data_IF_534086538038
#
_entry.id   IF_534086538038
#
_cell.length_a   1.000
_cell.length_b   1.000
_cell.length_c   1.000
_cell.angle_alpha   90.00
_cell.angle_beta   90.00
_cell.angle_gamma   90.00
#
_symmetry.space_group_name_H-M   'P 1'
#
loop_
_entity.id
_entity.type
_entity.pdbx_description
1 polymer ?
#
# COMPACT_ATOMS: atom_id res chain seq x y z
N UNK A 1 -6.05 67.84 -74.86
CA UNK A 1 -6.03 67.50 -76.06
C UNK A 1 -6.37 66.20 -75.86
N UNK A 2 -7.85 65.65 -75.57
CA UNK A 2 -8.42 64.37 -76.22
C UNK A 2 -7.64 62.71 -75.56
N UNK A 3 -8.44 62.34 -74.81
CA UNK A 3 -8.80 60.81 -74.85
C UNK A 3 -7.95 59.82 -75.47
N UNK A 4 -7.97 58.73 -74.13
CA UNK A 4 -8.69 57.39 -74.50
C UNK A 4 -8.39 56.24 -73.37
N UNK A 5 -9.55 56.33 -72.56
CA UNK A 5 -10.55 54.95 -72.21
C UNK A 5 -9.98 53.62 -71.92
N UNK A 6 -10.45 53.33 -70.65
CA UNK A 6 -11.17 52.54 -70.08
C UNK A 6 -10.50 51.25 -70.20
N UNK A 7 -10.67 49.86 -69.53
CA UNK A 7 -11.38 49.02 -68.63
C UNK A 7 -10.97 48.10 -67.88
N UNK A 8 -11.14 47.64 -66.43
CA UNK A 8 -11.83 47.37 -66.02
C UNK A 8 -10.92 46.12 -65.94
N UNK A 9 -10.63 45.28 -64.08
CA UNK A 9 -10.55 43.78 -63.75
C UNK A 9 -10.10 42.86 -64.02
N UNK A 10 -9.01 42.49 -62.95
CA UNK A 10 -9.18 41.50 -62.28
C UNK A 10 -7.74 41.22 -61.15
N UNK A 11 -8.77 41.25 -59.82
CA UNK A 11 -8.18 40.66 -58.55
C UNK A 11 -7.10 39.50 -58.15
N UNK A 12 -6.50 39.88 -57.16
CA UNK A 12 -6.06 38.92 -56.34
C UNK A 12 -4.06 38.59 -56.98
N UNK A 13 -3.48 38.49 -55.81
CA UNK A 13 -3.10 38.10 -54.71
C UNK A 13 -1.41 38.59 -53.83
N UNK A 14 -1.57 38.04 -52.46
CA UNK A 14 -0.12 37.87 -52.29
C UNK A 14 0.48 39.22 -51.19
N UNK A 15 0.99 39.19 -50.65
CA UNK A 15 2.33 39.57 -49.47
C UNK A 15 1.83 40.53 -48.58
N UNK A 16 1.00 40.41 -47.80
CA UNK A 16 1.40 41.12 -46.45
C UNK A 16 1.83 39.70 -45.07
N UNK A 17 3.14 39.29 -45.39
CA UNK A 17 3.88 38.26 -44.06
C UNK A 17 4.60 39.03 -43.64
N UNK A 18 4.46 40.03 -42.96
CA UNK A 18 5.43 40.90 -42.16
C UNK A 18 4.79 41.67 -40.55
N UNK A 19 5.73 40.48 -39.57
CA UNK A 19 5.90 40.72 -38.20
C UNK A 19 4.67 41.41 -37.41
N UNK A 20 3.43 40.64 -36.81
CA UNK A 20 2.98 40.90 -35.27
C UNK A 20 3.88 39.96 -33.96
N UNK A 21 4.67 40.70 -33.79
CA UNK A 21 5.12 40.59 -32.85
C UNK A 21 3.99 40.76 -31.36
N UNK A 22 3.24 39.53 -30.84
CA UNK A 22 2.64 39.56 -29.51
C UNK A 22 3.48 39.48 -28.56
N UNK A 23 3.80 40.03 -27.32
CA UNK A 23 4.22 39.84 -25.89
C UNK A 23 2.96 39.02 -25.65
N UNK A 24 3.14 37.86 -25.12
CA UNK A 24 2.43 37.15 -24.20
C UNK A 24 2.30 38.25 -22.75
N UNK A 25 1.28 39.31 -23.00
CA UNK A 25 0.74 39.37 -21.48
C UNK A 25 0.22 37.84 -20.90
N UNK A 26 0.73 37.71 -19.75
CA UNK A 26 0.67 36.92 -18.26
C UNK A 26 -0.41 36.99 -18.36
N UNK A 27 -1.63 36.71 -18.94
CA UNK A 27 -3.01 36.37 -18.37
C UNK A 27 -2.99 36.17 -16.80
N UNK A 28 -3.38 38.04 -16.38
CA UNK A 28 -3.40 38.15 -14.96
C UNK A 28 -4.30 37.03 -14.31
N UNK A 29 -4.49 36.17 -13.28
CA UNK A 29 -4.56 35.14 -12.51
C UNK A 29 -6.14 36.13 -12.40
N UNK A 30 -6.79 34.88 -12.56
CA UNK A 30 -8.39 35.58 -12.06
C UNK A 30 -8.53 36.23 -10.66
N UNK A 31 -9.02 36.69 -10.63
CA UNK A 31 -9.22 37.46 -9.50
C UNK A 31 -9.69 36.41 -7.79
N UNK A 32 -9.27 36.48 -7.18
CA UNK A 32 -9.15 35.03 -5.92
C UNK A 32 -11.33 35.77 -5.73
N UNK A 33 -11.52 36.90 -6.05
CA UNK A 33 -13.09 37.15 -5.39
C UNK A 33 -13.85 36.72 -6.83
N UNK A 34 -13.42 36.12 -8.19
CA UNK A 34 -14.42 35.15 -9.08
C UNK A 34 -13.98 33.97 -9.12
N UNK A 35 -13.12 33.21 -8.04
CA UNK A 35 -12.64 31.72 -8.22
C UNK A 35 -13.85 31.22 -6.98
N UNK A 36 -14.54 30.21 -8.06
CA UNK A 36 -15.67 29.62 -6.70
C UNK A 36 -15.09 29.06 -6.02
N UNK A 37 -14.91 29.03 -4.78
CA UNK A 37 -14.76 28.18 -3.20
C UNK A 37 -16.05 27.70 -2.88
N UNK A 38 -15.23 25.84 -2.76
CA UNK A 38 -16.18 25.26 -2.19
C UNK A 38 -15.48 24.56 -1.00
N UNK A 39 -16.18 24.85 0.31
CA UNK A 39 -16.14 24.13 1.66
C UNK A 39 -16.19 22.76 1.17
N UNK A 40 -15.55 21.47 0.82
CA UNK A 40 -15.60 20.33 1.73
C UNK A 40 -15.45 19.98 2.47
N UNK A 41 -16.41 19.66 3.70
CA UNK A 41 -16.15 19.11 5.22
C UNK A 41 -16.30 17.50 4.47
N UNK A 42 -14.90 17.19 5.01
CA UNK A 42 -14.10 16.31 5.54
C UNK A 42 -14.71 15.34 6.95
N UNK A 43 -15.55 14.71 7.03
CA UNK A 43 -15.52 13.90 8.56
C UNK A 43 -14.46 14.20 9.38
N UNK A 44 -13.96 14.91 9.61
CA UNK A 44 -12.37 14.74 10.55
C UNK A 44 -12.98 14.51 11.97
N UNK A 45 -12.25 13.04 12.43
CA UNK A 45 -11.85 12.71 13.56
C UNK A 45 -10.71 13.75 14.47
N UNK A 46 -11.46 14.62 15.59
CA UNK A 46 -10.42 15.22 16.46
C UNK A 46 -10.50 14.61 17.65
N UNK A 47 -9.19 14.04 17.94
CA UNK A 47 -9.01 13.19 19.58
C UNK A 47 -7.96 14.23 20.04
N UNK A 48 -8.84 14.56 21.59
CA UNK A 48 -7.86 15.56 22.45
C UNK A 48 -6.58 15.01 22.98
N UNK A 49 -5.31 14.70 22.11
CA UNK A 49 -4.37 13.89 22.68
C UNK A 49 -3.36 15.01 21.62
N UNK A 50 -2.27 14.85 22.53
CA UNK A 50 -1.19 15.85 22.22
C UNK A 50 0.42 14.78 21.47
N UNK A 51 -0.06 14.80 20.61
CA UNK A 51 1.03 13.56 19.43
C UNK A 51 0.90 13.73 18.01
N UNK A 52 1.48 12.28 17.29
CA UNK A 52 1.20 12.35 16.17
C UNK A 52 0.06 11.19 15.85
N UNK A 53 -0.34 11.17 15.87
CA UNK A 53 -1.75 10.03 15.72
C UNK A 53 -1.67 9.63 14.30
N UNK A 54 -1.28 7.81 14.04
CA UNK A 54 -1.89 7.56 12.79
C UNK A 54 -3.31 6.62 12.95
N UNK A 55 -4.06 6.63 11.99
CA UNK A 55 -4.79 5.86 12.31
C UNK A 55 -4.55 4.14 11.62
N UNK A 56 -4.76 3.18 12.71
CA UNK A 56 -4.36 1.74 12.50
C UNK A 56 -5.56 1.38 11.32
N UNK A 57 -6.51 1.09 12.29
CA UNK A 57 -8.09 0.32 12.02
C UNK A 57 -9.08 1.18 12.68
N UNK A 58 -10.37 0.61 11.92
CA UNK A 58 -11.70 0.91 12.55
C UNK A 58 -12.43 0.06 12.68
N UNK A 59 -12.89 -0.75 14.14
CA UNK A 59 -13.38 -1.45 14.32
C UNK A 59 -14.70 -1.89 13.29
N UNK A 60 -15.25 -3.32 13.05
CA UNK A 60 -16.53 -4.03 12.18
C UNK A 60 -17.37 -3.09 12.77
N UNK A 61 -18.20 -2.63 14.04
CA UNK A 61 -19.54 -1.99 14.42
C UNK A 61 -19.14 -0.34 13.68
N UNK A 62 -17.58 -0.02 13.16
CA UNK A 62 -17.01 1.62 12.35
C UNK A 62 -17.72 2.37 13.93
N UNK A 63 -17.43 2.10 14.93
CA UNK A 63 -17.42 2.96 16.50
C UNK A 63 -16.32 3.55 17.19
N UNK A 64 -15.53 2.63 17.07
CA UNK A 64 -13.87 2.25 17.49
C UNK A 64 -13.03 2.46 16.85
N UNK A 65 -12.33 3.37 16.93
CA UNK A 65 -10.47 3.86 16.30
C UNK A 65 -9.26 3.22 16.88
N UNK A 66 -8.89 2.73 16.45
CA UNK A 66 -7.52 2.46 17.15
C UNK A 66 -6.30 3.44 16.65
N UNK A 67 -5.61 3.82 16.82
CA UNK A 67 -4.77 4.87 16.80
C UNK A 67 -3.27 4.63 17.26
N UNK A 68 -2.58 4.99 16.65
CA UNK A 68 -0.83 4.72 17.19
C UNK A 68 -0.08 6.33 17.18
N UNK A 69 0.02 6.72 18.35
CA UNK A 69 1.25 8.12 18.43
C UNK A 69 2.45 7.74 18.06
N UNK A 70 3.42 7.58 16.49
CA UNK A 70 4.03 7.53 15.73
C UNK A 70 5.52 7.37 16.91
N UNK A 71 5.76 8.60 17.58
CA UNK A 71 6.53 9.13 18.69
C UNK A 71 7.32 8.34 19.18
N UNK A 72 5.79 7.80 20.48
CA UNK A 72 6.07 6.91 21.69
C UNK A 72 5.48 5.57 21.58
N UNK A 73 5.04 4.83 20.24
CA UNK A 73 4.34 3.80 20.03
C UNK A 73 3.37 3.08 21.29
N UNK A 74 2.46 4.30 21.76
CA UNK A 74 1.31 4.31 22.06
C UNK A 74 -0.06 3.91 21.54
N UNK A 75 -0.61 3.16 22.15
CA UNK A 75 -1.93 2.83 21.62
C UNK A 75 -3.45 3.37 22.15
N UNK A 76 -4.12 4.10 21.49
CA UNK A 76 -5.25 4.58 21.83
C UNK A 76 -6.66 4.31 20.75
N UNK A 77 -7.62 4.41 21.96
CA UNK A 77 -8.85 3.82 21.41
C UNK A 77 -9.71 5.13 21.57
N UNK A 78 -10.30 5.17 20.36
CA UNK A 78 -11.49 6.67 20.30
C UNK A 78 -12.87 6.05 20.14
N UNK A 79 -13.99 7.05 20.63
CA UNK A 79 -15.05 6.84 19.59
C UNK A 79 -14.78 7.68 18.83
N UNK A 80 -16.48 7.54 17.81
CA UNK A 80 -16.90 8.64 16.72
C UNK A 80 -16.76 9.74 16.76
N UNK A 81 -16.89 10.28 18.24
CA UNK A 81 -16.61 11.93 18.86
C UNK A 81 -15.51 12.22 19.06
N UNK A 82 -14.34 11.39 18.72
CA UNK A 82 -12.73 11.75 19.44
C UNK A 82 -12.73 11.45 21.13
N UNK A 83 -13.35 11.02 21.94
CA UNK A 83 -13.48 10.74 23.30
C UNK A 83 -12.43 9.44 23.21
N UNK A 84 -11.53 10.08 23.83
CA UNK A 84 -10.45 8.70 24.06
C UNK A 84 -10.89 8.06 25.25
N UNK A 85 -11.72 6.68 24.90
CA UNK A 85 -11.96 5.46 25.29
C UNK A 85 -10.88 4.86 26.70
N UNK A 86 -9.28 4.63 25.90
CA UNK A 86 -8.22 3.95 26.76
C UNK A 86 -7.17 3.96 25.55
N UNK A 87 -5.66 4.05 26.57
CA UNK A 87 -4.43 4.45 26.13
C UNK A 87 -3.13 3.53 27.28
N UNK A 88 -2.71 2.69 25.95
CA UNK A 88 -1.88 1.97 26.67
C UNK A 88 -0.14 1.89 26.03
N UNK A 89 0.76 1.36 26.37
CA UNK A 89 1.81 1.16 26.34
C UNK A 89 2.05 -0.37 26.16
N UNK A 90 2.09 -0.75 24.72
CA UNK A 90 2.17 -2.23 24.77
C UNK A 90 3.68 -2.59 24.31
N UNK A 91 4.39 -2.04 24.04
CA UNK A 91 5.97 -2.65 24.22
C UNK A 91 6.82 -2.17 25.25
N UNK A 92 7.46 -3.41 25.69
CA UNK A 92 8.86 -3.28 26.36
C UNK A 92 8.81 -5.09 27.07
N UNK A 93 8.97 -5.02 28.37
CA UNK A 93 9.08 -6.63 28.91
C UNK A 93 7.78 -7.17 29.62
N UNK A 94 7.19 -6.27 29.90
CA UNK A 94 6.03 -6.10 31.28
C UNK A 94 5.50 -8.29 30.44
N UNK A 95 4.44 -8.24 31.34
CA UNK A 95 3.75 -9.87 30.79
C UNK A 95 2.33 -9.36 30.22
N UNK A 96 1.75 -8.30 29.65
CA UNK A 96 0.98 -8.01 28.65
C UNK A 96 1.79 -6.97 27.67
N UNK A 97 2.90 -7.20 27.70
CA UNK A 97 3.85 -6.00 26.28
C UNK A 97 4.34 -7.05 25.53
N UNK A 98 4.47 -6.52 24.12
CA UNK A 98 5.56 -7.48 23.21
C UNK A 98 6.83 -5.93 22.93
N UNK A 99 7.88 -7.41 22.42
CA UNK A 99 9.31 -7.05 22.73
C UNK A 99 9.76 -7.05 21.02
N UNK A 100 8.93 -7.67 20.33
CA UNK A 100 9.31 -7.96 19.02
C UNK A 100 9.03 -6.57 17.74
N UNK A 101 9.76 -6.24 16.95
CA UNK A 101 9.52 -5.49 15.78
C UNK A 101 8.44 -5.41 15.34
N UNK A 102 7.19 -4.39 15.04
CA UNK A 102 6.21 -4.32 14.54
C UNK A 102 6.37 -4.51 13.01
N UNK A 103 5.25 -5.53 12.65
CA UNK A 103 5.69 -5.59 10.86
C UNK A 103 4.46 -5.32 9.77
N UNK A 104 3.55 -4.01 10.57
CA UNK A 104 3.08 -3.10 10.49
C UNK A 104 1.43 -2.63 11.09
N UNK A 105 0.34 -2.75 10.26
CA UNK A 105 -0.62 -2.05 11.15
C UNK A 105 -1.04 -3.02 12.07
N UNK A 106 -1.68 -2.35 13.34
CA UNK A 106 -2.25 -3.13 14.11
C UNK A 106 -4.22 -3.34 13.69
N UNK A 107 -4.56 -4.47 13.55
CA UNK A 107 -6.00 -4.16 13.29
C UNK A 107 -7.51 -5.09 14.20
N UNK A 108 -8.38 -4.57 14.07
CA UNK A 108 -9.37 -5.19 14.78
C UNK A 108 -9.74 -6.44 14.53
N UNK A 109 -9.69 -7.71 15.36
CA UNK A 109 -9.89 -8.79 14.84
C UNK A 109 -11.33 -9.11 15.64
N UNK A 110 -12.56 -8.41 16.18
CA UNK A 110 -13.64 -8.14 16.27
C UNK A 110 -13.78 -6.80 17.32
N UNK A 111 -14.61 -6.28 17.25
CA UNK A 111 -15.25 -5.33 17.91
C UNK A 111 -14.50 -5.08 19.70
N UNK A 112 -14.18 -6.54 20.04
CA UNK A 112 -13.33 -6.27 21.91
C UNK A 112 -12.45 -7.05 21.61
N UNK A 113 -11.76 -7.12 20.45
CA UNK A 113 -9.57 -7.43 19.97
C UNK A 113 -9.50 -7.04 19.10
N UNK A 114 -8.04 -6.83 18.98
CA UNK A 114 -7.09 -6.28 18.18
C UNK A 114 -5.87 -7.04 18.16
N UNK A 115 -5.25 -7.09 17.22
CA UNK A 115 -4.04 -7.10 16.68
C UNK A 115 -2.70 -6.32 16.33
N UNK A 116 -1.54 -7.10 17.08
CA UNK A 116 -0.96 -6.40 16.02
C UNK A 116 0.33 -7.73 15.71
N UNK A 117 0.28 -7.10 14.58
CA UNK A 117 1.83 -8.17 13.86
C UNK A 117 3.07 -7.73 13.96
N UNK A 118 4.08 -8.17 14.58
CA UNK A 118 5.46 -8.65 14.57
C UNK A 118 6.13 -9.40 14.25
N UNK A 119 7.35 -9.34 14.11
CA UNK A 119 8.50 -10.17 13.72
C UNK A 119 8.28 -12.18 14.78
N UNK A 120 8.00 -11.66 15.74
CA UNK A 120 7.50 -12.27 16.53
C UNK A 120 6.43 -13.53 16.42
N UNK A 121 5.44 -12.81 15.62
CA UNK A 121 3.86 -13.41 15.24
C UNK A 121 2.96 -12.41 15.69
N UNK A 122 2.18 -12.67 15.76
CA UNK A 122 0.57 -12.15 16.18
C UNK A 122 0.27 -11.60 17.36
N UNK A 123 0.12 -10.71 18.12
CA UNK A 123 -0.59 -10.49 19.51
C UNK A 123 -1.91 -10.09 19.62
N UNK A 124 -3.07 -10.66 20.34
CA UNK A 124 -4.30 -10.39 20.44
C UNK A 124 -4.36 -9.69 21.81
N UNK A 125 -4.93 -8.54 21.96
CA UNK A 125 -5.09 -7.87 22.98
C UNK A 125 -6.73 -7.35 23.01
N UNK A 126 -7.56 -7.55 24.01
CA UNK A 126 -8.37 -7.09 24.40
C UNK A 126 -8.47 -5.45 24.06
N UNK A 127 -9.62 -5.01 24.14
CA UNK A 127 -9.95 -3.40 24.50
C UNK A 127 -9.68 -3.06 25.52
N UNK A 128 -8.91 -3.41 26.59
CA UNK A 128 -8.55 -2.71 28.08
C UNK A 128 -6.88 -3.13 28.35
N UNK A 129 -6.20 -3.49 26.95
CA UNK A 129 -5.11 -3.68 26.80
C UNK A 129 -4.30 -4.88 27.43
N UNK A 130 -5.27 -5.59 27.52
CA UNK A 130 -4.62 -7.07 28.11
C UNK A 130 -4.40 -7.84 27.35
N UNK A 131 -3.54 -8.40 27.42
CA UNK A 131 -2.39 -9.82 26.46
C UNK A 131 -3.47 -11.31 26.57
N UNK A 132 -4.42 -10.94 25.41
CA UNK A 132 -5.20 -12.25 25.37
C UNK A 132 -4.57 -13.34 24.63
N UNK A 133 -3.64 -13.09 23.74
CA UNK A 133 -2.53 -14.08 22.88
C UNK A 133 -1.47 -14.11 22.36
N UNK A 134 -0.61 -14.82 22.25
CA UNK A 134 0.51 -14.78 21.20
C UNK A 134 0.15 -15.90 19.89
N UNK A 135 0.32 -15.70 18.61
CA UNK A 135 0.32 -16.75 17.63
C UNK A 135 1.50 -16.87 17.07
N UNK A 136 2.52 -17.64 18.02
CA UNK A 136 3.77 -17.49 17.11
C UNK A 136 3.94 -18.03 15.99
N UNK A 137 5.44 -17.14 15.52
CA UNK A 137 5.64 -18.14 14.20
C UNK A 137 5.95 -19.38 14.28
N UNK A 138 6.19 -20.51 13.21
CA UNK A 138 7.17 -21.58 12.97
C UNK A 138 8.19 -21.30 12.54
N UNK A 139 8.13 -20.03 11.70
CA UNK A 139 9.81 -20.10 11.07
C UNK A 139 10.54 -18.69 11.52
N UNK A 140 11.27 -18.41 11.18
CA UNK A 140 12.32 -16.83 11.54
C UNK A 140 12.04 -15.76 10.24
N UNK A 141 11.10 -14.99 11.17
CA UNK A 141 10.88 -13.57 10.70
C UNK A 141 12.24 -12.92 9.76
N UNK A 142 11.62 -12.81 8.40
CA UNK A 142 12.87 -12.10 7.62
C UNK A 142 12.59 -10.84 7.86
N UNK A 143 14.28 -9.76 7.83
CA UNK A 143 13.58 -8.07 7.59
C UNK A 143 13.28 -7.71 6.54
N UNK A 144 12.38 -6.68 6.36
CA UNK A 144 11.43 -6.08 5.43
C UNK A 144 11.36 -4.63 5.60
N UNK A 145 11.64 -3.75 4.66
CA UNK A 145 11.22 -2.91 4.76
C UNK A 145 9.38 -2.54 4.60
N UNK A 146 9.10 -1.52 5.87
CA UNK A 146 7.77 -0.92 6.31
C UNK A 146 7.36 -0.26 5.15
N UNK A 147 6.23 -0.17 5.20
CA UNK A 147 5.48 0.46 3.76
C UNK A 147 4.52 1.14 4.65
N UNK A 148 4.58 2.50 5.26
CA UNK A 148 3.98 3.35 5.89
C UNK A 148 2.31 3.64 4.90
N UNK A 149 1.01 2.75 5.48
CA UNK A 149 -0.05 3.37 4.73
C UNK A 149 -0.41 1.44 3.91
N UNK A 150 0.57 0.98 3.40
CA UNK A 150 0.12 -0.71 2.81
C UNK A 150 -0.78 -1.25 4.76
N UNK A 151 -1.51 -2.24 4.01
CA UNK A 151 -2.35 -3.39 4.76
C UNK A 151 -1.55 -5.15 4.88
N UNK A 152 -0.88 -5.20 5.82
CA UNK A 152 0.13 -6.25 5.95
C UNK A 152 -1.16 -7.52 7.04
N UNK A 153 -1.81 -7.57 7.33
CA UNK A 153 -2.80 -8.12 7.42
C UNK A 153 -4.33 -7.93 7.25
N UNK A 154 -4.85 -9.49 7.36
CA UNK A 154 -6.13 -8.76 7.07
C UNK A 154 -7.51 -10.14 7.74
N UNK A 155 -8.53 -9.49 8.45
CA UNK A 155 -9.15 -10.37 9.01
C UNK A 155 -10.46 -11.90 8.37
N UNK A 156 -10.99 -12.80 8.05
CA UNK A 156 -11.96 -13.04 7.34
C UNK A 156 -12.19 -14.12 8.32
N UNK A 157 -13.08 -14.13 9.35
CA UNK A 157 -13.96 -15.01 10.20
C UNK A 157 -12.43 -16.08 10.93
N UNK A 158 -12.57 -16.70 10.71
CA UNK A 158 -11.48 -17.58 11.69
C UNK A 158 -9.95 -17.88 11.14
N UNK A 159 -9.73 -16.54 9.97
CA UNK A 159 -8.41 -16.55 9.27
C UNK A 159 -7.63 -15.07 9.70
N UNK A 160 -6.85 -15.01 9.28
CA UNK A 160 -5.76 -14.52 9.24
C UNK A 160 -5.18 -14.37 8.13
N UNK A 161 -4.80 -13.82 6.62
CA UNK A 161 -4.20 -13.35 5.67
C UNK A 161 -2.83 -12.71 6.10
N UNK A 162 -1.70 -12.92 6.59
CA UNK A 162 -0.64 -11.65 6.02
C UNK A 162 0.74 -11.91 5.69
N UNK A 163 1.53 -11.01 4.79
CA UNK A 163 2.74 -10.83 4.02
C UNK A 163 3.71 -10.83 5.09
N UNK A 164 3.69 -11.45 6.33
CA UNK A 164 5.04 -11.94 7.24
C UNK A 164 6.04 -12.58 6.24
N UNK A 165 7.06 -11.92 6.30
CA UNK A 165 8.44 -12.89 5.54
C UNK A 165 9.16 -13.53 6.39
N UNK A 166 9.91 -14.17 5.15
CA UNK A 166 11.09 -15.16 6.61
C UNK A 166 10.66 -16.85 6.27
N UNK A 167 9.48 -17.37 5.85
CA UNK A 167 9.30 -18.81 5.30
C UNK A 167 10.31 -19.48 3.97
N UNK A 168 10.76 -20.42 4.79
CA UNK A 168 11.68 -21.15 3.48
C UNK A 168 13.22 -20.14 3.48
N UNK A 169 13.39 -19.55 4.34
CA UNK A 169 14.80 -18.87 3.96
C UNK A 169 15.91 -19.01 4.27
N UNK A 170 15.88 -19.77 5.47
CA UNK A 170 16.94 -20.94 5.50
C UNK A 170 17.41 -22.03 5.21
N UNK A 171 16.18 -22.84 3.73
CA UNK A 171 16.39 -23.35 3.10
C UNK A 171 16.87 -22.75 1.58
N UNK A 172 16.35 -21.86 0.94
CA UNK A 172 16.66 -21.08 0.04
C UNK A 172 17.17 -19.59 -0.36
N UNK A 173 17.86 -19.11 0.90
CA UNK A 173 18.00 -17.68 0.80
C UNK A 173 16.74 -16.83 0.62
N UNK A 174 16.65 -15.88 1.11
CA UNK A 174 15.67 -14.40 0.75
C UNK A 174 15.61 -13.63 -0.27
N UNK A 175 16.58 -14.08 -1.76
CA UNK A 175 16.73 -13.16 -3.04
C UNK A 175 17.05 -14.29 -3.79
N UNK A 176 16.80 -13.74 -5.19
CA UNK A 176 17.76 -14.94 -6.37
C UNK A 176 16.19 -15.27 -6.56
N UNK A 177 16.55 -16.18 -8.16
CA UNK A 177 15.66 -16.91 -8.54
C UNK A 177 15.35 -17.97 -7.85
N UNK A 178 15.80 -18.74 -6.85
CA UNK A 178 15.43 -19.86 -6.35
C UNK A 178 14.44 -19.70 -5.33
N UNK A 179 14.43 -18.87 -4.97
CA UNK A 179 13.27 -17.71 -3.88
C UNK A 179 12.53 -17.60 -4.40
N UNK A 180 12.43 -16.57 -5.36
CA UNK A 180 11.57 -16.67 -6.55
C UNK A 180 10.47 -17.85 -6.83
N UNK A 181 11.44 -19.02 -7.37
CA UNK A 181 10.74 -19.93 -7.74
C UNK A 181 9.42 -20.72 -6.40
N UNK A 182 10.05 -20.43 -5.12
CA UNK A 182 9.99 -21.34 -4.27
C UNK A 182 9.00 -20.86 -3.16
N UNK A 183 9.54 -19.50 -2.96
CA UNK A 183 8.63 -18.81 -2.05
C UNK A 183 7.30 -18.76 -2.08
N UNK A 184 6.36 -17.97 -1.28
CA UNK A 184 5.00 -18.28 -0.60
C UNK A 184 4.90 -16.82 -0.42
N UNK A 185 3.73 -16.24 -0.78
CA UNK A 185 3.74 -14.55 -0.54
C UNK A 185 3.24 -13.91 0.83
N UNK A 186 1.69 -14.96 0.82
CA UNK A 186 1.01 -14.82 2.03
C UNK A 186 1.48 -16.38 3.06
N UNK A 187 0.66 -15.83 4.34
CA UNK A 187 0.74 -16.80 5.61
C UNK A 187 -0.58 -16.48 5.88
N UNK A 188 -1.34 -17.70 6.01
CA UNK A 188 -2.44 -18.25 6.68
C UNK A 188 -2.30 -18.16 7.93
N UNK A 189 -2.75 -17.77 9.06
CA UNK A 189 -3.19 -18.25 10.29
C UNK A 189 -4.59 -18.54 10.30
N UNK A 190 -4.78 -19.99 11.03
CA UNK A 190 -6.08 -20.43 11.20
C UNK A 190 -6.35 -20.04 12.92
N UNK A 191 -7.04 -19.27 13.15
CA UNK A 191 -7.36 -19.64 14.67
C UNK A 191 -7.72 -20.22 15.35
N UNK A 192 -8.28 -21.24 14.85
CA UNK A 192 -8.92 -23.08 15.48
C UNK A 192 -8.03 -23.46 15.91
N UNK A 193 -6.86 -23.67 15.47
CA UNK A 193 -5.65 -24.69 15.62
C UNK A 193 -4.25 -24.10 15.41
N UNK A 194 -4.34 -22.79 15.22
CA UNK A 194 -3.22 -21.65 15.84
C UNK A 194 -2.22 -22.05 14.73
N UNK A 195 -2.21 -22.11 13.70
CA UNK A 195 -1.07 -23.01 12.61
C UNK A 195 -0.71 -21.73 11.82
N UNK A 196 0.33 -21.64 11.51
CA UNK A 196 0.41 -20.87 10.01
C UNK A 196 0.49 -22.11 8.64
N UNK A 197 0.15 -21.56 7.62
CA UNK A 197 0.29 -22.06 6.40
C UNK A 197 0.79 -21.10 5.28
N UNK A 198 1.89 -21.82 4.55
CA UNK A 198 1.55 -20.56 3.31
C UNK A 198 1.02 -20.92 1.92
N UNK A 199 0.53 -19.63 1.36
CA UNK A 199 -0.51 -19.43 0.25
C UNK A 199 0.69 -18.81 -1.02
N UNK A 200 0.07 -19.03 -1.73
CA UNK A 200 0.14 -17.74 -3.01
C UNK A 200 1.14 -17.69 -3.70
N UNK A 201 2.28 -18.40 -4.20
CA UNK A 201 3.30 -18.46 -5.21
C UNK A 201 2.72 -16.87 -5.16
N UNK A 202 4.52 -16.38 -6.13
CA UNK A 202 4.61 -15.16 -7.23
C UNK A 202 3.57 -15.66 -8.68
N UNK A 203 1.93 -14.93 -9.09
CA UNK A 203 1.43 -15.45 -9.39
C UNK A 203 2.39 -15.30 -11.12
N UNK A 204 1.93 -16.25 -11.83
CA UNK A 204 2.31 -16.96 -13.16
C UNK A 204 2.47 -15.43 -14.00
N UNK A 205 1.66 -14.88 -13.86
CA UNK A 205 1.91 -13.61 -14.75
C UNK A 205 2.58 -12.22 -14.31
N UNK A 206 3.25 -12.63 -13.56
CA UNK A 206 3.90 -11.45 -12.65
C UNK A 206 5.08 -11.87 -13.00
N UNK A 207 5.82 -10.31 -13.37
CA UNK A 207 7.50 -10.42 -13.75
C UNK A 207 8.23 -11.29 -12.71
N UNK A 208 8.05 -11.09 -11.45
CA UNK A 208 8.33 -12.13 -10.27
C UNK A 208 8.81 -13.20 -10.38
N UNK A 209 7.61 -13.75 -10.83
CA UNK A 209 8.02 -15.42 -11.34
C UNK A 209 9.09 -15.20 -12.21
N UNK A 210 10.14 -15.22 -12.09
CA UNK A 210 11.10 -15.37 -13.42
C UNK A 210 11.90 -16.91 -12.73
N UNK A 211 12.46 -17.08 -14.00
CA UNK A 211 13.39 -17.78 -13.97
C UNK A 211 15.14 -17.33 -14.54
N UNK A 212 14.82 -16.48 -14.83
CA UNK A 212 16.21 -16.26 -15.73
C UNK A 212 16.76 -14.38 -14.69
N UNK A 213 16.09 -13.62 -14.27
CA UNK A 213 16.20 -12.67 -13.81
C UNK A 213 15.40 -12.47 -12.15
N UNK A 214 17.10 -12.17 -11.26
CA UNK A 214 16.70 -11.83 -9.60
C UNK A 214 16.38 -10.76 -9.99
N UNK A 215 14.94 -10.61 -9.19
CA UNK A 215 14.22 -9.17 -8.64
C UNK A 215 15.04 -9.05 -7.17
N UNK A 216 15.04 -7.11 -7.00
CA UNK A 216 15.61 -7.02 -5.59
C UNK A 216 14.82 -7.29 -4.80
N UNK A 217 14.43 -7.49 -3.34
CA UNK A 217 13.61 -8.04 -2.72
C UNK A 217 12.74 -6.26 -2.18
N UNK A 218 13.55 -5.65 -2.60
CA UNK A 218 12.50 -4.03 -2.50
C UNK A 218 11.17 -3.81 -3.47
N UNK A 219 11.86 -4.37 -4.52
CA UNK A 219 10.69 -4.61 -5.94
C UNK A 219 9.16 -5.37 -5.49
N UNK A 220 10.11 -6.30 -4.77
CA UNK A 220 8.53 -7.40 -4.81
C UNK A 220 7.53 -7.24 -3.26
N UNK A 221 8.10 -6.55 -2.68
CA UNK A 221 7.37 -6.14 -1.23
C UNK A 221 5.73 -5.83 -1.15
N UNK A 222 5.23 -7.31 -1.02
CA UNK A 222 3.85 -7.94 -1.06
C UNK A 222 2.81 -6.48 -0.46
N UNK A 223 2.05 -5.91 -1.33
CA UNK A 223 0.57 -5.25 -0.72
C UNK A 223 -0.89 -6.68 -0.53
N UNK A 224 -1.93 -6.47 0.61
CA UNK A 224 -2.60 -6.87 0.52
C UNK A 224 -4.13 -6.27 0.83
N UNK A 225 -5.22 -6.92 -0.10
CA UNK A 225 -6.19 -6.01 0.83
C UNK A 225 -7.81 -7.12 0.46
N UNK A 226 -8.53 -7.03 1.32
CA UNK A 226 -9.60 -7.97 1.37
C UNK A 226 -10.81 -7.27 1.37
N UNK A 227 -11.72 -7.96 0.27
CA UNK A 227 -13.22 -7.58 -0.21
C UNK A 227 -14.10 -8.74 -0.26
N UNK A 228 -15.00 -8.79 0.37
CA UNK A 228 -15.66 -10.00 0.63
C UNK A 228 -15.00 -11.47 0.50
N UNK A 229 -15.28 -11.95 -0.06
CA UNK A 229 -14.54 -13.54 -0.65
C UNK A 229 -13.36 -13.34 -1.97
N UNK A 230 -12.70 -12.05 -1.53
CA UNK A 230 -11.78 -12.00 -2.61
C UNK A 230 -10.63 -11.39 -2.05
N UNK A 231 -9.78 -11.71 -1.95
CA UNK A 231 -8.23 -11.24 -1.31
C UNK A 231 -7.41 -10.80 -2.76
N UNK A 232 -7.07 -9.55 -2.62
CA UNK A 232 -6.30 -8.89 -3.84
C UNK A 232 -4.79 -8.99 -3.54
N UNK A 233 -3.90 -9.12 -4.30
CA UNK A 233 -2.37 -8.93 -3.76
C UNK A 233 -1.73 -8.00 -5.04
N UNK A 234 -0.91 -7.27 -4.47
CA UNK A 234 0.17 -6.49 -5.42
C UNK A 234 1.58 -6.46 -5.08
N UNK A 235 2.21 -6.60 -5.82
CA UNK A 235 3.90 -6.17 -5.40
C UNK A 235 4.14 -4.52 -5.71
N UNK A 236 4.85 -4.36 -4.95
CA UNK A 236 5.49 -2.90 -5.08
C UNK A 236 5.52 -2.06 -6.55
N UNK A 237 7.00 -2.77 -7.40
CA UNK A 237 6.94 -2.80 -8.49
C UNK A 237 6.49 -3.09 -9.49
N UNK A 238 5.30 -3.39 -9.75
CA UNK A 238 5.07 -4.00 -10.83
C UNK A 238 3.04 -3.52 -11.07
N UNK A 239 2.98 -3.20 -11.95
CA UNK A 239 1.38 -2.44 -12.37
C UNK A 239 0.17 -3.18 -12.28
N UNK A 240 0.09 -4.07 -11.26
CA UNK A 240 -0.75 -5.29 -11.28
C UNK A 240 -1.44 -5.51 -10.02
N UNK A 241 -2.51 -5.93 -10.01
CA UNK A 241 -3.33 -6.32 -8.92
C UNK A 241 -3.66 -7.82 -9.30
N UNK A 242 -3.77 -8.79 -8.28
CA UNK A 242 -3.85 -10.21 -8.48
C UNK A 242 -5.07 -10.35 -7.76
N UNK A 243 -6.22 -11.53 -8.00
CA UNK A 243 -7.59 -11.65 -7.20
C UNK A 243 -7.55 -12.88 -7.09
N UNK A 244 -7.51 -13.50 -6.19
CA UNK A 244 -7.91 -14.77 -5.67
C UNK A 244 -9.36 -14.81 -4.91
N UNK A 245 -9.79 -16.20 -4.90
CA UNK A 245 -10.72 -16.12 -4.22
C UNK A 245 -10.37 -16.83 -2.62
N UNK A 246 -10.13 -16.19 -2.03
CA UNK A 246 -10.37 -16.71 -0.40
C UNK A 246 -10.82 -18.56 -0.38
N UNK A 247 -11.44 -19.10 -0.86
CA UNK A 247 -11.55 -20.72 -0.84
C UNK A 247 -10.95 -21.57 -1.79
N UNK A 248 -10.42 -20.33 -2.25
CA UNK A 248 -8.67 -21.31 -3.78
C UNK A 248 -7.83 -20.49 -4.14
N UNK A 249 -6.65 -20.42 -2.81
CA UNK A 249 -5.52 -19.55 -3.27
C UNK A 249 -4.81 -19.62 -4.14
N UNK A 250 -5.03 -21.45 -4.29
CA UNK A 250 -4.01 -21.71 -5.56
C UNK A 250 -4.36 -21.68 -7.05
N UNK A 251 -5.13 -21.00 -7.08
CA UNK A 251 -5.82 -20.59 -8.35
C UNK A 251 -6.07 -18.72 -8.63
N UNK A 252 -5.45 -18.36 -9.78
CA UNK A 252 -5.41 -17.18 -9.98
C UNK A 252 -7.21 -16.87 -10.55
N UNK A 253 -7.69 -16.01 -9.97
CA UNK A 253 -9.10 -15.85 -10.28
C UNK A 253 -9.04 -14.95 -11.30
N UNK A 254 -8.30 -13.58 -11.37
CA UNK A 254 -8.05 -12.36 -12.42
C UNK A 254 -6.93 -11.90 -12.09
N UNK A 255 -6.68 -10.98 -12.80
CA UNK A 255 -5.16 -9.88 -13.37
C UNK A 255 -5.99 -8.67 -13.56
N UNK A 256 -5.29 -7.50 -12.84
CA UNK A 256 -5.72 -6.43 -13.78
C UNK A 256 -4.64 -5.61 -13.52
N UNK A 257 -4.43 -5.32 -15.10
CA UNK A 257 -3.18 -4.36 -15.25
C UNK A 257 -3.83 -2.69 -15.16
N UNK A 258 -3.02 -1.80 -14.30
CA UNK A 258 -3.31 -0.82 -14.01
C UNK A 258 -2.24 0.64 -14.67
N UNK A 259 -3.14 0.91 -16.15
CA UNK A 259 -2.75 2.30 -16.86
C UNK A 259 -2.32 2.86 -16.05
N UNK A 260 -1.53 3.18 -15.05
CA UNK A 260 -0.08 4.37 -14.78
C UNK A 260 0.07 4.90 -15.98
N UNK A 261 -0.27 6.36 -16.22
CA UNK A 261 0.29 7.17 -16.99
C UNK A 261 2.22 6.69 -17.32
N UNK A 262 2.58 6.78 -15.89
CA UNK A 262 3.82 7.10 -15.93
C UNK A 262 4.07 5.97 -14.62
N UNK A 263 4.81 4.47 -14.90
CA UNK A 263 5.47 3.43 -14.59
C UNK A 263 6.73 2.96 -14.52
N UNK A 264 7.35 3.41 -13.77
CA UNK A 264 8.42 2.95 -13.71
C UNK A 264 9.06 1.36 -13.49
N UNK A 265 9.32 0.54 -14.31
CA UNK A 265 10.31 -0.49 -13.56
C UNK A 265 11.07 -0.84 -13.59
N UNK A 266 11.72 -1.30 -12.38
CA UNK A 266 12.88 -1.36 -12.21
C UNK A 266 12.86 -3.16 -12.56
N UNK A 267 14.05 -3.37 -13.51
CA UNK A 267 14.49 -4.56 -14.44
C UNK A 267 15.41 -4.94 -14.33
N UNK A 268 16.07 -5.76 -13.80
CA UNK A 268 17.53 -6.50 -13.57
C UNK A 268 18.08 -7.29 -14.89
N UNK A 269 19.40 -7.38 -14.94
CA UNK A 269 20.03 -7.35 -16.33
C UNK A 269 20.34 -9.54 -15.97
N UNK A 270 20.51 -9.80 -15.13
CA UNK A 270 20.82 -10.96 -14.45
C UNK A 270 20.58 -11.29 -13.44
N UNK A 271 21.03 -12.65 -12.89
CA UNK A 271 20.37 -14.10 -12.09
C UNK A 271 20.41 -13.45 -10.37
N UNK A 272 21.44 -11.94 -10.69
CA UNK A 272 21.99 -12.33 -9.25
C UNK A 272 21.37 -10.61 -8.46
N UNK A 273 20.70 -10.85 -7.13
CA UNK A 273 20.75 -9.34 -6.61
C UNK A 273 22.00 -9.06 -6.18
N UNK A 274 22.07 -7.92 -6.20
CA UNK A 274 22.84 -6.92 -5.53
C UNK A 274 22.82 -7.27 -4.20
N UNK A 275 23.66 -6.87 -3.23
CA UNK A 275 24.25 -7.16 -1.85
C UNK A 275 23.21 -6.18 -1.21
N UNK A 276 23.24 -4.66 -1.93
CA UNK A 276 22.39 -3.58 -1.03
C UNK A 276 21.58 -2.85 -2.37
N UNK A 277 20.53 -2.16 -1.81
CA UNK A 277 19.91 -1.09 -2.67
C UNK A 277 20.32 -0.10 -3.15
N UNK A 278 20.37 0.62 -4.36
CA UNK A 278 20.86 1.88 -4.63
C UNK A 278 19.70 2.61 -4.54
N UNK A 279 19.55 4.27 -4.02
CA UNK A 279 18.91 5.19 -3.52
C UNK A 279 17.63 5.63 -4.36
N UNK A 280 18.29 4.90 -5.92
CA UNK A 280 16.94 5.22 -7.11
C UNK A 280 15.98 4.32 -7.14
N UNK A 281 15.96 3.04 -6.60
CA UNK A 281 14.97 1.91 -6.82
C UNK A 281 13.96 1.77 -5.36
N UNK A 282 14.39 3.46 -4.89
CA UNK A 282 13.27 4.00 -3.92
C UNK A 282 12.51 5.23 -4.74
N UNK A 283 12.96 5.47 -5.75
CA UNK A 283 12.05 6.09 -6.79
C UNK A 283 11.32 5.69 -7.81
N UNK A 284 11.05 4.52 -7.79
CA UNK A 284 10.42 3.88 -9.10
C UNK A 284 8.69 3.64 -8.87
N UNK A 285 7.86 3.11 -10.16
CA UNK A 285 6.71 3.19 -9.71
C UNK A 285 6.22 2.18 -8.89
N UNK A 286 5.25 2.47 -8.22
CA UNK A 286 5.11 1.51 -7.13
C UNK A 286 3.57 1.82 -6.73
N UNK A 287 3.02 0.24 -6.37
CA UNK A 287 1.62 0.34 -5.40
C UNK A 287 2.10 0.39 -4.07
N UNK A 288 1.80 1.35 -3.25
CA UNK A 288 1.75 0.95 -1.59
C UNK A 288 0.30 0.55 -0.80
N UNK A 289 -0.94 0.46 -1.93
CA UNK A 289 -1.57 -0.09 -0.82
C UNK A 289 -2.97 -0.24 -2.57
N UNK A 290 -3.74 -1.13 -2.10
CA UNK A 290 -4.90 -1.43 -2.94
C UNK A 290 -6.21 -1.09 -1.68
N UNK A 291 -6.73 -0.49 -2.29
CA UNK A 291 -8.45 -0.10 -2.08
C UNK A 291 -9.20 -0.83 -2.72
N UNK A 292 -10.44 -1.66 -2.50
CA UNK A 292 -10.97 -2.60 -3.75
C UNK A 292 -12.42 -1.75 -3.34
N UNK A 293 -12.93 -0.98 -4.20
CA UNK A 293 -14.29 -0.34 -4.69
C UNK A 293 -15.20 -1.23 -4.25
#
# INVERSE_FOLDING_TARGET
MRYITRLFFFTFTLSILACSGEKEETKAATPIAEQSFEFEIYDSLVVDYLGNLALMDISPDGNTFLLQDGNTNTFLLSNESGELLNQYKLRGAGPNEYNENPLGKAKFLNDREFLIPTTGGIYSYDIDGKLEKKYDLDFKCAPQLLIGGADNLMVNGNQIYTTTPGRGTDEYGSLGIEFQEKSQQIEILNLENEKYSPAIPFPTTSKFNSKEKAYPGLSFYTNISLRADTLYLSFRNEPKIFAYHISDLEKLASTKTIPFPTFREDEPKDDKTPDSFDIKDIFVGTINRVIPM
#
